data_IF_794147234309
#
_entry.id   IF_794147234309
#
_cell.length_a   1.000
_cell.length_b   1.000
_cell.length_c   1.000
_cell.angle_alpha   90.00
_cell.angle_beta   90.00
_cell.angle_gamma   90.00
#
_symmetry.space_group_name_H-M   'P 1'
#
loop_
_entity.id
_entity.type
_entity.pdbx_description
1 polymer ?
#
# COMPACT_ATOMS: atom_id res chain seq x y z
N UNK A 1 18.22 39.85 -28.39
CA UNK A 1 18.18 38.40 -27.70
C UNK A 1 16.96 38.25 -27.19
N UNK A 2 16.44 37.21 -28.03
CA UNK A 2 15.35 36.41 -27.29
C UNK A 2 15.51 35.65 -26.13
N UNK A 3 14.59 35.81 -24.99
CA UNK A 3 15.10 34.89 -23.75
C UNK A 3 14.53 33.72 -23.61
N UNK A 4 15.02 32.89 -24.12
CA UNK A 4 15.42 31.19 -24.18
C UNK A 4 14.85 30.88 -22.46
N UNK A 5 13.66 30.58 -21.81
CA UNK A 5 13.41 30.12 -20.97
C UNK A 5 14.12 28.58 -20.38
N UNK A 6 15.06 28.29 -19.56
CA UNK A 6 15.46 27.72 -18.96
C UNK A 6 15.02 26.68 -17.50
N UNK A 7 14.68 25.84 -17.72
CA UNK A 7 14.38 25.00 -16.57
C UNK A 7 15.66 25.25 -15.22
N UNK A 8 15.37 25.37 -14.57
CA UNK A 8 16.57 25.59 -12.98
C UNK A 8 17.48 24.48 -12.70
N UNK A 9 16.86 23.19 -13.01
CA UNK A 9 17.78 21.95 -12.86
C UNK A 9 18.94 22.07 -13.92
N UNK A 10 19.00 22.98 -15.13
CA UNK A 10 19.89 22.57 -16.34
C UNK A 10 20.68 23.90 -15.94
N UNK A 11 20.54 24.90 -14.80
CA UNK A 11 21.67 25.94 -14.64
C UNK A 11 22.40 26.04 -13.27
N UNK A 12 23.53 25.77 -14.30
CA UNK A 12 24.84 25.66 -13.23
C UNK A 12 25.30 27.21 -12.71
N UNK A 13 25.45 27.56 -11.61
CA UNK A 13 25.99 29.22 -11.03
C UNK A 13 27.30 28.90 -11.28
N UNK A 14 28.45 30.09 -11.55
CA UNK A 14 29.71 29.67 -11.31
C UNK A 14 29.77 30.13 -9.75
N UNK A 15 28.98 30.19 -8.74
CA UNK A 15 29.07 30.13 -7.90
C UNK A 15 29.24 28.74 -6.19
N UNK A 16 28.41 27.92 -7.72
CA UNK A 16 27.81 26.50 -6.97
C UNK A 16 29.27 25.41 -7.10
N UNK A 17 29.16 24.69 -6.53
CA UNK A 17 30.01 23.28 -6.82
C UNK A 17 29.89 22.47 -8.32
N UNK A 18 30.60 22.34 -8.67
CA UNK A 18 30.33 21.25 -10.01
C UNK A 18 29.62 19.87 -9.68
N UNK A 19 30.58 19.24 -8.72
CA UNK A 19 29.92 18.21 -7.74
C UNK A 19 28.71 17.58 -7.42
N UNK A 20 28.13 19.33 -6.38
CA UNK A 20 26.88 19.05 -6.09
C UNK A 20 25.76 19.12 -7.19
N UNK A 21 25.94 19.81 -8.60
CA UNK A 21 25.33 20.49 -9.41
C UNK A 21 25.13 19.25 -10.22
N UNK A 22 26.09 18.32 -10.55
CA UNK A 22 26.20 17.10 -11.34
C UNK A 22 25.10 15.89 -10.27
N UNK A 23 25.27 16.04 -9.46
CA UNK A 23 24.62 15.28 -8.21
C UNK A 23 22.41 15.73 -8.60
N UNK A 24 22.82 17.07 -8.33
CA UNK A 24 21.71 17.21 -8.48
C UNK A 24 20.49 17.06 -10.22
N UNK A 25 21.49 17.30 -11.00
CA UNK A 25 21.17 16.67 -12.64
C UNK A 25 20.58 15.50 -12.60
N UNK A 26 21.76 14.49 -11.96
CA UNK A 26 21.53 13.16 -12.17
C UNK A 26 20.62 12.74 -11.57
N UNK A 27 20.11 12.93 -10.34
CA UNK A 27 18.87 13.09 -9.14
C UNK A 27 18.05 13.41 -10.21
N UNK A 28 17.64 14.32 -10.56
CA UNK A 28 16.73 15.19 -11.42
C UNK A 28 16.28 14.19 -12.38
N UNK A 29 17.18 14.30 -13.15
CA UNK A 29 17.17 12.88 -14.56
C UNK A 29 16.94 11.67 -14.42
N UNK A 30 17.27 10.90 -13.11
CA UNK A 30 16.76 9.60 -12.58
C UNK A 30 14.99 9.87 -12.39
N UNK A 31 14.59 11.19 -11.44
CA UNK A 31 13.27 11.15 -10.93
C UNK A 31 12.05 11.44 -12.13
N UNK A 32 12.51 11.96 -13.26
CA UNK A 32 11.82 12.00 -14.79
C UNK A 32 11.89 11.02 -15.03
N UNK A 33 12.71 9.98 -15.22
CA UNK A 33 12.50 8.61 -16.17
C UNK A 33 12.00 7.75 -15.69
N UNK A 34 11.81 7.66 -13.51
CA UNK A 34 11.07 7.29 -13.04
C UNK A 34 9.57 8.11 -13.05
N UNK A 35 9.44 9.07 -12.97
CA UNK A 35 8.01 9.50 -13.49
C UNK A 35 7.57 9.50 -14.72
N UNK A 36 8.29 9.13 -15.41
CA UNK A 36 7.45 8.83 -16.75
C UNK A 36 7.42 7.20 -17.29
N UNK A 37 7.96 6.48 -16.88
CA UNK A 37 7.54 5.19 -16.18
C UNK A 37 6.33 5.18 -15.65
N UNK A 38 6.27 5.22 -14.73
CA UNK A 38 4.93 5.26 -13.79
C UNK A 38 4.04 5.62 -14.42
N UNK A 39 4.08 7.20 -15.18
CA UNK A 39 2.84 7.38 -15.49
C UNK A 39 2.66 6.36 -16.86
N UNK A 40 3.58 6.33 -17.66
CA UNK A 40 3.25 4.94 -18.63
C UNK A 40 2.39 3.98 -18.33
N UNK A 41 3.51 3.26 -16.70
CA UNK A 41 2.52 2.06 -16.34
C UNK A 41 1.11 2.18 -16.55
N UNK A 42 1.00 3.45 -15.52
CA UNK A 42 -0.37 3.81 -14.81
C UNK A 42 -1.42 3.53 -16.41
N UNK A 43 -1.30 4.15 -16.83
CA UNK A 43 -1.68 4.89 -18.66
C UNK A 43 -2.28 3.63 -19.20
N UNK A 44 -0.89 2.40 -19.25
CA UNK A 44 -2.01 1.32 -19.65
C UNK A 44 -2.29 0.38 -18.73
N UNK A 45 -2.29 0.88 -17.45
CA UNK A 45 -3.91 -0.19 -17.10
C UNK A 45 -4.89 0.48 -16.80
N UNK A 46 -5.13 1.52 -16.96
CA UNK A 46 -5.95 2.28 -16.66
C UNK A 46 -6.99 2.48 -18.33
N UNK A 47 -5.98 2.41 -19.76
CA UNK A 47 -6.73 1.96 -21.09
C UNK A 47 -6.91 0.41 -21.13
N UNK A 48 -6.57 -0.40 -20.29
CA UNK A 48 -7.37 -1.91 -20.54
C UNK A 48 -8.20 -1.65 -20.02
N UNK A 49 -9.14 -3.04 -21.12
CA UNK A 49 -10.51 -3.10 -21.17
C UNK A 49 -10.71 -3.82 -19.70
N UNK A 50 -12.08 -3.27 -19.25
CA UNK A 50 -12.83 -3.93 -17.70
C UNK A 50 -14.37 -4.69 -18.52
N UNK A 51 -14.49 -5.23 -19.36
CA UNK A 51 -15.92 -5.13 -19.56
C UNK A 51 -15.94 -6.41 -19.60
N UNK A 52 -14.60 -7.82 -20.00
CA UNK A 52 -14.33 -9.10 -19.92
C UNK A 52 -14.50 -9.52 -18.29
N UNK A 53 -14.14 -8.55 -17.37
CA UNK A 53 -13.57 -8.81 -15.96
C UNK A 53 -14.88 -9.21 -14.81
N UNK A 54 -14.90 -10.33 -14.59
CA UNK A 54 -15.85 -10.59 -13.44
C UNK A 54 -16.03 -9.46 -12.07
N UNK A 55 -17.36 -8.85 -12.22
CA UNK A 55 -17.42 -8.14 -10.88
C UNK A 55 -17.35 -9.18 -9.47
N UNK A 56 -17.34 -7.83 -8.31
CA UNK A 56 -17.06 -9.05 -7.02
C UNK A 56 -18.53 -9.80 -6.80
N UNK A 57 -18.35 -10.45 -5.93
CA UNK A 57 -19.29 -11.62 -5.83
C UNK A 57 -20.38 -10.87 -4.92
N UNK A 58 -21.58 -11.50 -5.54
CA UNK A 58 -23.15 -10.68 -3.83
C UNK A 58 -22.45 -11.07 -2.50
N UNK A 59 -21.76 -11.85 -2.37
CA UNK A 59 -21.41 -12.44 -1.15
C UNK A 59 -19.98 -11.82 -0.87
N UNK A 60 -19.23 -11.19 -1.42
CA UNK A 60 -18.16 -10.56 -1.02
C UNK A 60 -18.38 -8.98 -1.03
N UNK A 61 -19.37 -8.57 -1.60
CA UNK A 61 -19.77 -7.20 -1.34
C UNK A 61 -20.51 -7.37 0.10
N UNK A 62 -21.40 -7.71 0.16
CA UNK A 62 -22.06 -8.15 1.68
C UNK A 62 -21.22 -8.42 2.55
N UNK A 63 -19.73 -9.01 2.83
CA UNK A 63 -18.59 -9.18 3.80
C UNK A 63 -18.13 -7.95 3.68
N UNK A 64 -17.62 -7.10 2.87
CA UNK A 64 -17.28 -5.64 3.12
C UNK A 64 -18.08 -4.93 3.41
N UNK A 65 -19.21 -4.62 3.31
CA UNK A 65 -20.58 -4.08 3.81
C UNK A 65 -20.93 -4.28 5.49
N UNK A 66 -20.64 -5.36 5.80
CA UNK A 66 -20.63 -5.97 7.39
C UNK A 66 -19.80 -5.03 8.10
N UNK A 67 -18.39 -5.44 7.15
CA UNK A 67 -17.27 -4.67 7.66
C UNK A 67 -16.84 -3.41 8.23
N UNK A 68 -17.66 -3.18 6.78
CA UNK A 68 -17.62 -0.93 6.70
C UNK A 68 -19.05 -0.58 7.92
N UNK A 69 -20.38 -1.64 8.02
CA UNK A 69 -21.10 -1.05 8.99
C UNK A 69 -20.71 -1.62 10.58
N UNK A 70 -19.95 -2.35 10.66
CA UNK A 70 -19.72 -2.66 12.16
C UNK A 70 -20.19 -2.07 13.21
N UNK A 71 -20.15 -0.50 13.15
CA UNK A 71 -20.07 0.43 13.73
C UNK A 71 -21.58 0.91 14.61
N UNK A 72 -22.68 0.94 15.49
CA UNK A 72 -23.61 1.36 15.84
C UNK A 72 -24.42 2.38 15.08
N UNK A 73 -23.58 3.45 15.24
CA UNK A 73 -24.20 4.68 14.77
C UNK A 73 -24.43 4.65 13.09
N UNK A 74 -23.96 3.67 12.57
CA UNK A 74 -23.30 3.06 10.85
C UNK A 74 -24.68 2.09 10.47
N UNK A 75 -24.98 1.29 11.55
CA UNK A 75 -26.05 0.52 11.32
C UNK A 75 -27.54 1.06 11.45
N UNK A 76 -27.96 2.07 12.11
CA UNK A 76 -28.69 2.54 12.62
C UNK A 76 -29.60 3.16 11.52
N UNK A 77 -28.63 3.72 10.41
CA UNK A 77 -28.38 4.97 9.96
C UNK A 77 -28.64 4.31 8.35
N UNK A 78 -29.86 4.18 7.67
CA UNK A 78 -29.27 3.68 6.69
C UNK A 78 -29.03 4.22 5.05
N UNK A 79 -27.89 4.13 5.38
CA UNK A 79 -26.33 4.71 4.15
C UNK A 79 -26.87 4.30 2.68
N UNK A 80 -27.22 5.13 1.67
CA UNK A 80 -26.82 4.38 0.76
C UNK A 80 -24.87 4.12 0.24
N UNK A 81 -24.99 3.01 -0.34
CA UNK A 81 -23.70 2.74 -0.51
C UNK A 81 -23.28 1.99 -2.36
N UNK A 82 -24.48 2.52 -2.40
CA UNK A 82 -24.78 2.15 -4.19
C UNK A 82 -23.33 2.62 -4.85
N UNK A 83 -23.03 3.52 -4.74
CA UNK A 83 -21.92 5.23 -5.32
C UNK A 83 -20.66 3.87 -5.42
N UNK A 84 -20.40 3.90 -3.80
CA UNK A 84 -19.26 3.30 -2.93
C UNK A 84 -19.24 1.54 -3.64
N UNK A 85 -20.04 1.05 -3.93
CA UNK A 85 -20.09 -0.47 -4.44
C UNK A 85 -19.68 -0.32 -5.58
N UNK A 86 -20.08 0.88 -6.76
CA UNK A 86 -19.78 0.88 -7.87
C UNK A 86 -18.37 1.02 -8.39
N UNK A 87 -17.56 2.48 -7.15
CA UNK A 87 -16.17 2.46 -7.57
C UNK A 87 -15.20 1.24 -7.02
N UNK A 88 -15.48 0.60 -6.03
CA UNK A 88 -14.94 -0.48 -5.27
C UNK A 88 -14.85 -1.97 -6.27
N UNK A 89 -16.05 -1.89 -7.73
CA UNK A 89 -15.65 -2.56 -8.70
C UNK A 89 -15.16 -2.02 -9.45
N UNK A 90 -14.78 -0.83 -10.37
CA UNK A 90 -14.16 -0.31 -10.87
C UNK A 90 -12.79 -0.37 -10.63
N UNK A 91 -12.34 0.12 -9.49
CA UNK A 91 -10.78 -0.39 -8.54
C UNK A 91 -10.28 -1.76 -8.71
N UNK A 92 -11.43 -2.62 -8.17
CA UNK A 92 -11.39 -4.56 -8.71
C UNK A 92 -11.10 -4.45 -9.85
N UNK A 93 -11.76 -3.84 -11.08
CA UNK A 93 -11.02 -4.31 -12.28
C UNK A 93 -9.69 -3.38 -12.99
N UNK A 94 -9.67 -2.68 -12.35
CA UNK A 94 -8.31 -1.57 -12.68
C UNK A 94 -7.41 -2.31 -11.82
N UNK A 95 -7.53 -3.44 -10.43
CA UNK A 95 -6.40 -3.83 -10.13
C UNK A 95 -6.25 -5.36 -10.56
N UNK A 96 -7.54 -5.64 -11.04
CA UNK A 96 -6.86 -7.17 -11.93
C UNK A 96 -6.10 -6.87 -13.09
N UNK A 97 -6.53 -5.66 -14.14
CA UNK A 97 -5.85 -5.45 -14.77
C UNK A 97 -4.36 -5.32 -14.49
N UNK A 98 -4.31 -4.68 -13.91
CA UNK A 98 -2.54 -4.74 -13.45
C UNK A 98 -1.90 -5.95 -12.72
N UNK A 99 -2.47 -6.34 -12.17
CA UNK A 99 -2.19 -7.80 -11.77
C UNK A 99 -1.81 -8.66 -13.38
N UNK A 100 -3.01 -8.55 -14.04
CA UNK A 100 -2.48 -9.29 -15.40
C UNK A 100 -1.48 -8.55 -16.51
N UNK A 101 -1.09 -7.62 -16.65
CA UNK A 101 -0.04 -6.95 -17.21
C UNK A 101 0.98 -7.03 -15.82
N UNK A 102 0.82 -7.34 -14.56
CA UNK A 102 2.40 -7.27 -14.08
C UNK A 102 2.84 -8.69 -14.69
N UNK A 103 1.80 -10.00 -14.62
CA UNK A 103 2.32 -11.00 -15.10
C UNK A 103 3.25 -10.95 -16.28
N UNK A 104 2.29 -10.22 -17.15
CA UNK A 104 3.25 -10.33 -18.83
C UNK A 104 4.64 -9.53 -18.41
N UNK A 105 4.80 -8.89 -17.86
CA UNK A 105 6.02 -7.76 -18.05
C UNK A 105 7.03 -9.25 -17.41
N UNK A 106 6.31 -10.01 -16.38
CA UNK A 106 7.35 -10.57 -15.62
C UNK A 106 7.94 -11.99 -16.31
N UNK A 107 6.67 -12.41 -17.40
CA UNK A 107 7.00 -13.69 -17.96
C UNK A 107 8.09 -12.87 -19.26
N UNK A 108 8.25 -11.97 -19.75
CA UNK A 108 9.16 -11.05 -21.08
C UNK A 108 8.53 -12.12 -22.31
N UNK A 109 7.66 -11.82 -22.84
CA UNK A 109 6.98 -12.57 -23.96
C UNK A 109 7.65 -10.91 -25.01
N UNK A 110 8.47 -11.63 -26.21
CA UNK A 110 8.57 -10.88 -26.87
C UNK A 110 7.67 -10.06 -27.49
N UNK A 111 7.75 -8.79 -28.16
CA UNK A 111 7.28 -8.22 -29.29
C UNK A 111 5.68 -7.67 -28.60
N UNK A 112 5.67 -7.42 -27.72
CA UNK A 112 4.21 -6.88 -26.88
C UNK A 112 4.56 -5.51 -26.02
N UNK A 113 3.46 -4.90 -25.53
CA UNK A 113 3.37 -3.81 -24.87
C UNK A 113 4.84 -3.51 -23.41
N UNK A 114 5.11 -5.16 -23.23
CA UNK A 114 6.17 -5.29 -22.67
C UNK A 114 7.45 -4.51 -22.83
N UNK A 115 7.38 -3.96 -24.37
CA UNK A 115 8.29 -3.21 -24.32
C UNK A 115 8.84 -1.99 -24.66
N UNK A 116 7.29 -1.32 -23.93
CA UNK A 116 7.16 0.17 -23.98
C UNK A 116 7.00 0.45 -22.62
N UNK A 117 7.14 -0.76 -21.66
CA UNK A 117 7.85 -0.18 -20.17
C UNK A 117 8.63 -1.45 -20.13
N UNK A 118 9.67 -0.41 -20.77
CA UNK A 118 10.87 -1.36 -19.26
C UNK A 118 11.05 -1.17 -18.28
N UNK A 119 10.70 -2.21 -17.31
CA UNK A 119 10.65 -1.88 -15.58
C UNK A 119 11.89 -1.71 -15.09
N UNK A 120 12.91 -0.80 -14.72
CA UNK A 120 13.82 -1.02 -14.24
C UNK A 120 13.74 -2.06 -13.20
N UNK A 121 14.88 -2.67 -12.96
CA UNK A 121 15.46 -3.50 -12.03
C UNK A 121 14.86 -3.50 -10.67
N UNK A 122 14.67 -2.71 -10.07
CA UNK A 122 14.35 -1.72 -9.35
C UNK A 122 13.01 -1.25 -8.79
N UNK A 123 11.78 -1.95 -10.35
CA UNK A 123 10.55 -0.97 -10.18
C UNK A 123 9.37 -1.94 -9.75
N UNK A 124 10.29 -2.47 -8.53
CA UNK A 124 9.46 -3.53 -7.78
C UNK A 124 7.99 -3.10 -6.80
N UNK A 125 6.72 -2.85 -7.77
CA UNK A 125 5.94 -3.14 -6.93
C UNK A 125 5.30 -4.21 -6.10
N UNK A 126 6.65 -5.57 -6.17
CA UNK A 126 6.92 -6.24 -5.32
C UNK A 126 6.93 -5.78 -3.77
N UNK A 127 5.82 -5.53 -2.76
CA UNK A 127 6.13 -5.65 -1.56
C UNK A 127 7.29 -6.31 -1.02
N UNK A 128 8.01 -5.08 -0.42
CA UNK A 128 9.58 -4.89 0.11
C UNK A 128 9.35 -6.87 0.37
N UNK A 129 10.33 -8.03 0.26
CA UNK A 129 10.20 -9.06 0.07
C UNK A 129 9.50 -9.21 1.63
N UNK A 130 8.40 -10.03 1.53
CA UNK A 130 8.03 -10.21 2.98
C UNK A 130 8.91 -10.92 3.47
N UNK A 131 9.26 -9.91 4.82
CA UNK A 131 10.35 -10.68 5.80
C UNK A 131 10.08 -11.92 6.34
N UNK A 132 10.96 -12.46 6.40
CA UNK A 132 11.28 -14.10 6.78
C UNK A 132 10.27 -14.23 8.20
N UNK A 133 9.39 -15.42 8.07
CA UNK A 133 8.41 -15.39 9.20
C UNK A 133 9.51 -15.38 10.57
N UNK A 134 9.04 -14.93 11.88
CA UNK A 134 9.84 -15.03 12.77
C UNK A 134 9.53 -17.01 13.16
N UNK A 135 10.91 -17.03 13.59
CA UNK A 135 10.99 -18.50 14.04
C UNK A 135 9.97 -18.86 14.97
N UNK A 136 9.44 -18.04 15.68
CA UNK A 136 8.85 -18.10 16.82
C UNK A 136 7.88 -16.63 17.08
N UNK A 137 6.63 -17.02 17.21
CA UNK A 137 5.63 -15.93 17.41
C UNK A 137 5.75 -14.49 18.65
N UNK A 138 6.43 -15.71 19.85
CA UNK A 138 6.64 -15.09 20.92
C UNK A 138 7.88 -14.44 21.09
N UNK A 139 7.49 -13.10 21.90
CA UNK A 139 8.72 -12.67 22.57
C UNK A 139 9.17 -13.12 23.46
N UNK A 140 10.30 -13.55 24.09
CA UNK A 140 10.70 -14.40 25.27
C UNK A 140 10.92 -13.22 26.30
N UNK A 141 10.21 -13.82 27.42
CA UNK A 141 9.83 -13.25 28.34
C UNK A 141 10.72 -13.35 29.30
N UNK A 142 11.42 -12.22 30.08
CA UNK A 142 12.13 -13.05 31.61
C UNK A 142 10.87 -13.61 31.73
N UNK A 143 12.58 -14.61 32.80
CA UNK A 143 11.64 -15.62 33.88
C UNK A 143 10.90 -14.88 34.81
N UNK A 144 9.55 -14.75 34.41
CA UNK A 144 8.72 -13.60 35.34
C UNK A 144 7.95 -15.11 36.37
N UNK A 145 8.16 -14.47 37.65
CA UNK A 145 7.56 -16.00 38.96
C UNK A 145 6.04 -15.44 38.81
N UNK A 146 5.36 -15.77 37.99
CA UNK A 146 3.97 -15.29 37.79
C UNK A 146 3.61 -15.57 39.25
N UNK A 147 3.55 -17.23 39.93
CA UNK A 147 3.07 -17.28 41.12
C UNK A 147 3.21 -15.75 42.33
N UNK A 148 4.52 -15.52 42.13
CA UNK A 148 4.65 -14.34 43.15
C UNK A 148 4.30 -13.10 42.51
N UNK A 149 3.81 -12.58 41.11
CA UNK A 149 3.42 -11.39 41.05
C UNK A 149 1.83 -11.75 40.71
N UNK A 150 1.51 -12.75 40.63
CA UNK A 150 -0.31 -13.33 40.68
C UNK A 150 -0.99 -13.00 42.17
N UNK A 151 -0.02 -13.46 43.55
CA UNK A 151 -0.10 -13.52 45.03
C UNK A 151 0.02 -11.88 44.75
N UNK A 152 1.19 -10.96 44.69
CA UNK A 152 1.33 -9.25 44.84
C UNK A 152 -0.31 -8.79 44.16
N UNK A 153 -0.11 -9.13 43.01
CA UNK A 153 -1.32 -8.58 42.46
C UNK A 153 -2.58 -8.91 42.80
N UNK A 154 -3.39 -10.09 43.56
CA UNK A 154 -4.51 -10.79 44.34
C UNK A 154 -4.25 -9.97 45.95
N UNK A 155 -3.23 -9.75 46.28
CA UNK A 155 -3.79 -9.48 47.42
C UNK A 155 -3.24 -7.82 47.45
N UNK A 156 -2.84 -6.58 46.67
CA UNK A 156 -2.97 -5.27 46.59
C UNK A 156 -4.60 -4.93 46.01
N UNK A 157 -4.54 -5.50 44.92
CA UNK A 157 -5.86 -5.09 43.85
C UNK A 157 -7.40 -5.62 44.81
N UNK A 158 -7.30 -6.76 45.19
CA UNK A 158 -8.48 -6.90 45.89
C UNK A 158 -9.56 -7.57 44.01
N UNK A 159 -9.15 -7.63 43.30
CA UNK A 159 -9.66 -7.48 42.14
C UNK A 159 -10.50 -9.02 42.33
N UNK A 160 -9.64 -9.98 42.30
CA UNK A 160 -9.75 -11.71 42.43
C UNK A 160 -10.74 -11.98 43.71
N UNK A 161 -11.30 -11.13 44.25
CA UNK A 161 -12.10 -11.48 45.80
C UNK A 161 -13.47 -11.45 45.46
N UNK A 162 -13.78 -12.31 45.43
CA UNK A 162 -15.83 -12.44 44.85
C UNK A 162 -16.61 -11.14 45.71
N UNK A 163 -16.37 -10.53 46.92
CA UNK A 163 -17.00 -9.40 47.46
C UNK A 163 -16.39 -8.39 46.80
N UNK A 164 -15.61 -7.96 46.22
CA UNK A 164 -15.03 -6.62 45.43
C UNK A 164 -15.92 -6.91 43.99
N UNK A 165 -15.53 -8.24 43.42
CA UNK A 165 -16.26 -8.43 42.25
C UNK A 165 -17.83 -7.99 42.05
N UNK A 166 -18.49 -8.66 43.06
CA UNK A 166 -19.87 -8.11 43.40
C UNK A 166 -20.00 -7.05 43.81
N UNK A 167 -19.50 -5.91 43.89
CA UNK A 167 -19.51 -4.44 44.33
C UNK A 167 -19.24 -3.34 43.17
N UNK A 168 -18.75 -4.19 42.22
CA UNK A 168 -18.29 -3.20 41.43
C UNK A 168 -19.61 -3.39 40.21
#
# INVERSE_FOLDING_TARGET
AEAEWVPRVRVHFAAEDPFVFSRRFAGAFHARAQAELMLRYNLFVDSMPTEDLPPLSTDQINRMLRFALNTKKLKDKLMETSQLISEVNLEYARTMNRVAFNRMLVKGSGDGPATLVALPDSYDFALAPRPAAPACATVPLPGLDFPHQFSEFSFRTLLTKGEVISAL
#
